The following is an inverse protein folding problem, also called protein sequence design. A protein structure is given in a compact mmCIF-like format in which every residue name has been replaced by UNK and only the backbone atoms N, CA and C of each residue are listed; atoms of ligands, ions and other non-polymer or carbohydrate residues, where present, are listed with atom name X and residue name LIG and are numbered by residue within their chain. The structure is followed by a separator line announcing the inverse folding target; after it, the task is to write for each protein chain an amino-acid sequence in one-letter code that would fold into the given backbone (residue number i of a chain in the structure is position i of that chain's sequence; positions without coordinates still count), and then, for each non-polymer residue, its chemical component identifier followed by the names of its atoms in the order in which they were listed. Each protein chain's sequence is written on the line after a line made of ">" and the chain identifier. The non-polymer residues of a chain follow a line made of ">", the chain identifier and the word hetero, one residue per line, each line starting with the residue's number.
data_IF_657698879747
#
_entry.id   IF_657698879747
#
_cell.length_a   1.000
_cell.length_b   1.000
_cell.length_c   1.000
_cell.angle_alpha   90.00
_cell.angle_beta   90.00
_cell.angle_gamma   90.00
#
_symmetry.space_group_name_H-M   'P 1'
#
loop_
_entity.id
_entity.type
_entity.pdbx_description
1 polymer ?
#
# COMPACT_ATOMS: atom_id res chain seq x y z
N UNK A 1 2.54 14.75 23.24
CA UNK A 1 2.62 14.16 22.18
C UNK A 1 3.89 13.26 22.35
N UNK A 2 3.98 11.70 22.25
CA UNK A 2 5.60 11.31 22.25
C UNK A 2 6.45 11.94 20.86
N UNK A 3 7.24 12.26 21.00
CA UNK A 3 8.27 13.04 19.60
C UNK A 3 8.56 11.58 19.09
N UNK A 4 8.18 11.88 17.15
CA UNK A 4 8.07 10.75 16.41
C UNK A 4 9.65 10.19 16.44
N UNK A 5 9.73 8.79 16.49
CA UNK A 5 11.08 8.36 16.89
C UNK A 5 11.66 8.45 15.18
N UNK A 6 10.90 8.64 14.10
CA UNK A 6 11.79 9.02 12.45
C UNK A 6 11.90 10.66 12.50
N UNK A 7 13.43 10.64 11.85
CA UNK A 7 14.05 11.78 11.02
C UNK A 7 13.77 12.44 10.05
N UNK A 8 14.20 13.05 9.58
CA UNK A 8 14.04 13.35 8.15
C UNK A 8 14.37 12.47 7.18
N UNK A 9 15.56 12.58 7.42
CA UNK A 9 16.81 11.62 6.91
C UNK A 9 16.69 10.19 6.91
N UNK A 10 15.47 9.75 7.69
CA UNK A 10 15.27 8.31 7.46
C UNK A 10 14.22 7.99 5.81
N UNK A 11 13.87 9.39 5.99
CA UNK A 11 12.75 9.33 4.30
C UNK A 11 13.36 9.57 3.14
N UNK A 12 14.58 10.14 3.27
CA UNK A 12 15.16 10.50 2.06
C UNK A 12 15.27 9.23 1.13
N UNK A 13 15.64 10.37 -0.49
CA UNK A 13 15.51 9.26 -1.74
C UNK A 13 17.03 9.41 -2.42
N UNK A 14 17.26 8.15 -3.22
CA UNK A 14 18.55 8.97 -3.97
C UNK A 14 17.77 9.83 -4.76
N UNK A 15 17.10 9.52 -5.37
CA UNK A 15 16.70 10.63 -6.13
C UNK A 15 15.24 11.46 -5.71
N UNK A 16 15.62 12.58 -5.50
CA UNK A 16 14.72 13.37 -4.99
C UNK A 16 13.69 14.81 -6.12
N UNK A 17 13.81 14.30 -7.27
CA UNK A 17 12.76 14.47 -8.12
C UNK A 17 11.65 14.44 -7.95
N UNK A 18 10.78 15.42 -8.35
CA UNK A 18 9.37 15.35 -7.96
C UNK A 18 8.49 13.84 -8.58
N UNK A 19 7.73 13.34 -7.53
CA UNK A 19 7.85 12.61 -8.27
C UNK A 19 6.64 12.56 -9.36
N UNK A 20 5.85 13.50 -10.19
CA UNK A 20 5.36 13.20 -11.26
C UNK A 20 6.34 13.46 -12.36
N UNK A 21 7.23 14.02 -11.89
CA UNK A 21 8.41 13.21 -13.51
C UNK A 21 8.38 11.85 -13.42
N UNK A 22 9.15 11.49 -12.51
CA UNK A 22 9.02 9.96 -12.57
C UNK A 22 7.75 9.20 -13.33
N UNK A 23 6.76 9.20 -12.30
CA UNK A 23 5.38 8.83 -12.62
C UNK A 23 5.20 9.40 -13.90
N UNK A 24 5.36 10.19 -14.94
CA UNK A 24 4.99 10.69 -16.14
C UNK A 24 4.58 9.86 -17.39
N UNK A 25 5.64 8.88 -17.17
CA UNK A 25 5.95 7.67 -17.99
C UNK A 25 5.14 6.27 -17.44
N UNK A 26 3.87 6.01 -18.40
CA UNK A 26 3.28 4.61 -18.15
C UNK A 26 4.58 3.51 -17.98
N UNK A 27 3.89 2.78 -16.70
CA UNK A 27 4.89 1.94 -16.37
C UNK A 27 4.25 0.12 -16.21
N UNK A 28 3.56 0.14 -17.61
CA UNK A 28 2.67 -1.31 -17.69
C UNK A 28 3.05 -2.57 -17.56
N UNK A 29 4.11 -2.66 -16.28
CA UNK A 29 4.77 -3.77 -15.75
C UNK A 29 3.92 -4.45 -14.39
N UNK A 30 3.96 -5.37 -14.17
CA UNK A 30 4.09 -6.18 -12.60
C UNK A 30 4.84 -6.30 -12.38
N UNK A 31 5.17 -6.30 -10.81
CA UNK A 31 6.68 -5.89 -10.19
C UNK A 31 6.93 -7.24 -9.39
N UNK A 32 5.81 -8.12 -9.14
CA UNK A 32 6.22 -9.57 -8.64
C UNK A 32 5.89 -10.35 -9.67
N UNK A 33 6.03 -11.57 -9.38
CA UNK A 33 5.64 -12.72 -10.34
C UNK A 33 4.35 -13.39 -10.30
N UNK A 34 3.91 -14.25 -11.15
CA UNK A 34 2.58 -15.00 -10.98
C UNK A 34 2.14 -15.56 -9.79
N UNK A 35 3.06 -16.57 -9.17
CA UNK A 35 3.13 -17.22 -8.17
C UNK A 35 2.41 -16.06 -6.66
N UNK A 36 3.08 -15.10 -6.89
CA UNK A 36 3.45 -13.65 -6.02
C UNK A 36 1.98 -13.19 -6.03
N UNK A 37 1.69 -12.86 -7.34
CA UNK A 37 0.19 -12.43 -7.78
C UNK A 37 -0.93 -13.26 -7.16
N UNK A 38 -0.88 -14.50 -7.28
CA UNK A 38 -2.07 -15.36 -6.88
C UNK A 38 -1.95 -15.45 -5.37
N UNK A 39 -1.22 -15.53 -4.85
CA UNK A 39 -1.18 -15.16 -3.43
C UNK A 39 -1.86 -14.03 -2.88
N UNK A 40 -1.22 -13.05 -3.73
CA UNK A 40 -2.15 -11.41 -3.02
C UNK A 40 -3.50 -11.68 -3.05
N UNK A 41 -4.09 -12.21 -4.70
CA UNK A 41 -5.81 -12.35 -4.59
C UNK A 41 -6.12 -13.21 -3.36
N UNK A 42 -5.02 -14.74 -3.17
CA UNK A 42 -6.09 -15.11 -2.29
C UNK A 42 -5.82 -14.86 -1.07
N UNK A 43 -4.82 -14.17 -0.42
CA UNK A 43 -4.96 -12.88 0.62
C UNK A 43 -6.14 -12.54 0.64
N UNK A 44 -6.46 -11.83 -0.46
CA UNK A 44 -7.15 -10.49 -0.62
C UNK A 44 -9.21 -11.67 -0.77
N UNK A 45 -9.22 -12.86 -0.92
CA UNK A 45 -10.38 -13.35 -0.54
C UNK A 45 -10.49 -13.70 0.67
N UNK A 46 -9.45 -14.33 1.44
CA UNK A 46 -9.18 -14.49 2.83
C UNK A 46 -10.13 -13.38 3.81
N UNK A 47 -9.53 -12.08 3.34
CA UNK A 47 -9.46 -11.27 4.10
C UNK A 47 -10.17 -9.86 4.11
N UNK A 48 -9.95 -9.63 3.06
CA UNK A 48 -10.61 -8.24 2.49
C UNK A 48 -12.54 -8.68 3.03
N UNK A 49 -13.64 -7.76 3.29
CA UNK A 49 -14.84 -7.84 3.04
C UNK A 49 -15.14 -8.13 1.65
N UNK A 50 -15.65 -8.64 1.72
CA UNK A 50 -16.74 -9.14 0.55
C UNK A 50 -17.91 -8.01 0.45
N UNK A 51 -17.95 -7.51 -1.03
CA UNK A 51 -19.07 -6.44 -1.18
C UNK A 51 -18.73 -5.23 -0.56
N UNK A 52 -17.48 -5.54 -0.19
CA UNK A 52 -16.71 -3.76 0.33
C UNK A 52 -16.58 -2.64 -0.38
N UNK A 53 -16.68 -1.42 -0.14
CA UNK A 53 -16.10 -0.04 -0.68
C UNK A 53 -14.63 -0.42 -0.25
N UNK A 54 -13.65 -0.67 -1.29
CA UNK A 54 -12.02 -0.49 -0.89
C UNK A 54 -11.33 0.28 -1.69
N UNK A 55 -10.32 0.93 -1.17
CA UNK A 55 -9.40 2.15 -1.81
C UNK A 55 -7.94 1.08 -1.93
N UNK A 56 -7.98 0.89 -3.52
CA UNK A 56 -5.99 1.17 -3.84
C UNK A 56 -5.64 2.19 -3.68
N UNK A 57 -4.77 1.64 -2.46
CA UNK A 57 -4.17 3.10 -2.33
C UNK A 57 -2.27 3.38 -3.03
N UNK A 58 -1.99 4.40 -3.74
CA UNK A 58 -0.64 4.13 -4.49
C UNK A 58 -1.41 2.68 -5.61
N UNK A 59 -2.22 3.11 -6.03
CA UNK A 59 -2.58 2.15 -7.05
C UNK A 59 -1.99 2.27 -8.61
N UNK A 60 -1.89 1.35 -9.39
CA UNK A 60 -1.34 2.11 -11.02
C UNK A 60 -2.41 0.39 -11.46
N UNK A 61 -1.10 0.28 -13.04
CA UNK A 61 -2.30 -0.41 -14.17
C UNK A 61 -2.97 -1.82 -13.75
N UNK A 62 -2.95 -2.59 -12.22
CA UNK A 62 -2.96 -3.57 -11.93
C UNK A 62 -3.14 -3.60 -10.37
N UNK A 63 -4.62 -3.67 -9.77
CA UNK A 63 -4.97 -4.07 -8.60
C UNK A 63 -4.70 -5.13 -7.86
N UNK A 64 -4.39 -6.61 -8.61
CA UNK A 64 -4.58 -7.63 -8.45
C UNK A 64 -6.01 -8.45 -7.64
N UNK A 65 -7.05 -7.59 -8.33
CA UNK A 65 -8.21 -7.98 -7.58
C UNK A 65 -8.73 -9.31 -7.97
N UNK A 66 -9.23 -10.15 -7.05
CA UNK A 66 -9.47 -12.00 -7.42
C UNK A 66 -10.72 -11.32 -8.47
N UNK A 67 -10.62 -11.94 -9.59
CA UNK A 67 -12.13 -11.78 -10.57
C UNK A 67 -13.09 -12.15 -10.21
N UNK A 68 -12.96 -13.53 -9.51
CA UNK A 68 -14.44 -14.61 -8.80
C UNK A 68 -14.35 -13.46 -7.43
N UNK A 69 -14.40 -12.74 -6.93
CA UNK A 69 -14.37 -12.07 -5.33
C UNK A 69 -15.08 -10.44 -5.78
N UNK A 70 -16.57 -10.58 -5.41
CA UNK A 70 -17.36 -9.67 -5.34
C UNK A 70 -17.19 -8.10 -4.74
N UNK A 71 -17.10 -7.41 -5.31
CA UNK A 71 -17.17 -5.59 -4.74
C UNK A 71 -18.12 -4.89 -5.13
N UNK A 72 -18.32 -3.71 -3.65
CA UNK A 72 -19.22 -2.77 -4.15
C UNK A 72 -18.33 -1.86 -4.93
N UNK A 73 -17.49 -1.79 -4.40
CA UNK A 73 -16.26 -0.60 -5.47
C UNK A 73 -14.94 -0.98 -5.41
N UNK A 74 -14.37 -0.46 -6.19
CA UNK A 74 -12.54 -0.10 -6.12
C UNK A 74 -12.22 0.53 -6.92
N UNK A 75 -11.78 1.63 -6.02
CA UNK A 75 -11.16 2.80 -6.19
C UNK A 75 -9.89 2.71 -6.20
N UNK A 76 -9.37 3.49 -7.18
CA UNK A 76 -7.14 3.63 -7.11
C UNK A 76 -7.09 5.39 -6.47
N UNK A 77 -6.38 5.33 -5.70
CA UNK A 77 -5.43 6.71 -5.87
C UNK A 77 -3.72 6.84 -6.27
N UNK A 78 -3.52 7.31 -7.34
CA UNK A 78 -2.09 7.25 -7.77
C UNK A 78 -1.93 7.93 -8.61
N UNK A 79 -0.72 7.99 -9.30
CA UNK A 79 -0.16 8.87 -9.92
C UNK A 79 0.06 9.17 -11.51
N UNK A 80 -0.63 8.09 -11.91
CA UNK A 80 -0.45 7.75 -13.72
C UNK A 80 -2.14 7.72 -14.19
N UNK A 81 -2.68 8.88 -14.46
CA UNK A 81 -3.74 8.22 -14.87
C UNK A 81 -3.65 7.42 -15.97
N UNK A 82 -3.10 7.43 -17.66
CA UNK A 82 -3.18 6.07 -18.04
C UNK A 82 -2.96 4.81 -17.39
N UNK A 83 -2.33 4.45 -16.64
CA UNK A 83 -1.92 3.33 -16.00
C UNK A 83 -3.28 3.06 -15.40
N UNK A 84 -3.93 3.52 -14.46
CA UNK A 84 -5.31 3.79 -13.99
C UNK A 84 -6.25 2.99 -14.89
N UNK A 85 -6.62 4.32 -16.01
CA UNK A 85 -7.90 4.17 -16.96
C UNK A 85 -7.60 2.59 -17.39
N UNK A 86 -6.76 1.79 -17.22
CA UNK A 86 -6.16 0.38 -18.28
C UNK A 86 -6.66 -0.49 -17.27
N UNK A 87 -6.46 0.41 -15.48
CA UNK A 87 -6.56 -1.38 -15.03
C UNK A 87 -8.18 -1.89 -14.86
N UNK A 88 -8.23 -2.65 -15.09
CA UNK A 88 -9.77 -3.90 -15.36
C UNK A 88 -10.11 -3.88 -14.23
N UNK A 89 -9.47 -3.38 -12.65
CA UNK A 89 -10.22 -3.99 -11.46
C UNK A 89 -10.70 -2.64 -11.54
N UNK A 90 -10.45 -1.58 -11.73
CA UNK A 90 -10.85 -0.08 -10.77
C UNK A 90 -12.03 -0.14 -11.20
N UNK A 91 -13.16 0.24 -10.55
CA UNK A 91 -14.56 0.99 -10.68
C UNK A 91 -14.27 3.01 -10.91
N UNK A 92 -13.39 3.41 -10.38
CA UNK A 92 -13.17 4.56 -10.80
C UNK A 92 -11.69 4.91 -10.00
N UNK A 93 -11.34 6.27 -10.10
CA UNK A 93 -9.76 7.01 -9.72
C UNK A 93 -9.69 8.23 -9.50
N UNK A 94 -8.35 8.32 -8.65
CA UNK A 94 -8.26 9.73 -8.10
C UNK A 94 -6.76 9.86 -8.10
N UNK A 95 -6.22 11.51 -9.07
CA UNK A 95 -4.44 11.26 -9.21
C UNK A 95 -4.27 12.16 -8.02
N UNK A 96 -3.26 11.69 -7.40
CA UNK A 96 -3.19 12.28 -6.48
C UNK A 96 -1.81 12.00 -5.95
N UNK A 97 -0.77 12.77 -5.45
CA UNK A 97 0.71 12.34 -5.00
C UNK A 97 0.66 12.45 -3.51
N UNK A 98 0.69 11.39 -2.71
CA UNK A 98 0.90 11.40 -0.87
C UNK A 98 1.96 12.26 -0.96
N UNK A 99 3.12 11.96 -1.23
CA UNK A 99 4.57 12.48 -0.80
C UNK A 99 4.25 14.16 -0.89
N UNK A 100 3.32 14.69 -1.75
CA UNK A 100 3.31 15.85 -1.84
C UNK A 100 2.38 16.56 -0.81
N UNK A 101 0.79 15.66 -1.18
CA UNK A 101 -0.47 16.02 0.06
C UNK A 101 -0.30 14.88 0.98
N UNK A 102 -0.23 14.60 2.06
CA UNK A 102 -0.71 13.29 2.82
C UNK A 102 -2.00 13.22 3.21
N UNK A 103 -2.49 14.21 2.74
CA UNK A 103 -3.97 14.67 2.88
C UNK A 103 -4.99 13.86 1.96
N UNK A 104 -5.74 12.84 2.24
CA UNK A 104 -6.34 11.82 1.05
C UNK A 104 -7.96 12.83 0.88
N UNK A 105 -7.91 12.98 -0.64
CA UNK A 105 -9.23 13.27 -1.27
C UNK A 105 -10.40 12.94 -0.35
N UNK A 106 -10.48 12.04 0.10
CA UNK A 106 -12.31 11.22 0.71
C UNK A 106 -12.58 11.84 2.01
N UNK A 107 -14.00 11.68 1.96
CA UNK A 107 -14.68 11.66 3.05
C UNK A 107 -14.49 10.68 4.38
N UNK A 108 -14.40 11.51 5.29
CA UNK A 108 -14.37 10.09 6.60
C UNK A 108 -15.40 8.85 6.69
N UNK A 109 -14.91 7.92 6.83
CA UNK A 109 -15.49 6.77 7.05
C UNK A 109 -15.95 6.36 6.13
N UNK A 110 -15.52 6.06 5.02
CA UNK A 110 -16.01 5.64 3.69
C UNK A 110 -16.13 4.56 3.15
N UNK A 111 -14.42 4.08 3.65
CA UNK A 111 -14.04 2.99 3.08
C UNK A 111 -14.07 1.88 4.07
N UNK A 112 -14.31 0.51 3.78
CA UNK A 112 -14.25 -0.94 4.17
C UNK A 112 -13.34 -1.42 4.75
N UNK A 113 -12.17 -1.06 3.61
CA UNK A 113 -10.72 -1.72 3.51
C UNK A 113 -9.80 -0.92 2.72
N UNK A 114 -8.34 -0.22 3.04
CA UNK A 114 -7.77 0.31 2.38
C UNK A 114 -6.42 -0.58 2.24
N UNK A 115 -5.67 -0.61 0.92
CA UNK A 115 -4.63 -1.73 0.38
C UNK A 115 -3.84 -0.81 -0.20
N UNK A 116 -2.27 -1.72 0.60
CA UNK A 116 -1.01 -0.52 -0.70
C UNK A 116 -0.38 -2.03 -0.92
N UNK A 117 0.09 -2.29 -2.18
CA UNK A 117 0.36 -3.43 -2.60
C UNK A 117 2.05 -3.42 -3.44
N UNK A 118 2.85 -3.24 -2.72
CA UNK A 118 4.34 -3.59 -3.51
C UNK A 118 4.43 -1.31 -3.84
N UNK A 119 4.44 -1.00 -2.68
CA UNK A 119 4.46 0.27 -3.12
C UNK A 119 4.89 1.41 -1.70
N UNK A 120 4.65 0.80 -0.61
CA UNK A 120 5.28 1.68 0.81
C UNK A 120 6.59 1.89 0.82
N UNK A 121 7.30 1.39 0.57
CA UNK A 121 8.58 1.93 0.76
C UNK A 121 8.90 3.10 -0.29
N UNK A 122 8.05 3.78 -0.53
CA UNK A 122 7.83 4.98 -1.88
C UNK A 122 7.16 5.90 -0.67
N UNK A 123 6.63 5.71 -0.28
CA UNK A 123 5.91 6.67 0.82
C UNK A 123 7.40 7.57 1.94
N UNK A 124 7.20 9.28 1.49
CA UNK A 124 8.01 10.00 2.19
C UNK A 124 7.29 10.56 3.53
N UNK A 125 6.33 10.21 3.98
CA UNK A 125 4.96 10.80 5.12
C UNK A 125 4.29 9.70 5.27
N UNK A 126 4.63 8.41 5.85
CA UNK A 126 4.14 7.39 5.93
C UNK A 126 2.82 7.27 7.28
N UNK A 127 3.98 8.12 8.47
CA UNK A 127 3.05 8.57 9.41
C UNK A 127 1.37 9.35 9.45
N UNK A 128 1.95 10.76 8.63
CA UNK A 128 0.43 11.11 8.42
C UNK A 128 -0.37 10.51 7.10
N UNK A 129 0.22 9.64 6.36
CA UNK A 129 -0.70 9.13 5.21
C UNK A 129 -1.64 7.90 5.95
N UNK A 130 -0.72 7.16 7.29
CA UNK A 130 -1.74 6.24 8.08
C UNK A 130 -3.04 7.16 8.67
N UNK A 131 -2.48 8.21 9.44
CA UNK A 131 -3.48 8.86 10.12
C UNK A 131 -4.81 9.48 9.03
N UNK A 132 -4.63 9.36 7.74
CA UNK A 132 -5.57 9.93 7.00
C UNK A 132 -6.26 8.81 6.53
N UNK A 133 -5.51 7.37 6.46
CA UNK A 133 -5.89 6.00 5.96
C UNK A 133 -7.10 5.60 7.07
N UNK A 134 -6.82 5.90 8.50
CA UNK A 134 -7.80 5.74 9.49
C UNK A 134 -8.78 6.70 9.29
N UNK A 135 -8.37 8.07 9.21
CA UNK A 135 -10.14 8.95 8.94
C UNK A 135 -10.92 8.39 8.22
N UNK A 136 -10.57 7.69 7.42
CA UNK A 136 -11.36 7.69 5.69
C UNK A 136 -11.87 5.94 5.62
N UNK A 137 -11.02 5.61 6.75
CA UNK A 137 -11.77 3.93 7.21
C UNK A 137 -13.37 3.99 7.97
N UNK A 138 -14.05 2.89 7.99
CA UNK A 138 -15.28 3.13 8.34
C UNK A 138 -14.58 2.20 10.02
N UNK A 139 -15.40 2.14 10.91
CA UNK A 139 -15.65 1.66 12.02
C UNK A 139 -15.06 0.29 12.07
N UNK A 140 -13.48 -0.58 12.50
CA UNK A 140 -13.61 -1.47 12.26
C UNK A 140 -12.64 -2.39 11.46
N UNK A 141 -13.14 -0.91 10.19
CA UNK A 141 -12.20 -0.87 8.93
C UNK A 141 -10.70 -1.44 8.48
N UNK A 142 -10.41 -2.10 7.62
CA UNK A 142 -9.36 -2.60 7.38
C UNK A 142 -8.40 -2.13 6.87
N UNK A 143 -6.57 -1.84 7.33
CA UNK A 143 -5.94 -1.25 6.68
C UNK A 143 -4.84 -2.69 6.34
N UNK A 144 -4.36 -2.73 5.23
CA UNK A 144 -3.47 -4.17 4.46
C UNK A 144 -2.30 -3.11 3.64
N UNK A 145 -1.00 -3.86 3.96
CA UNK A 145 0.07 -3.14 3.83
C UNK A 145 0.40 -4.52 3.27
N UNK A 146 0.74 -4.76 1.91
CA UNK A 146 1.61 -5.82 1.15
C UNK A 146 2.52 -5.43 0.97
N UNK A 147 4.00 -5.86 1.16
CA UNK A 147 5.55 -6.10 0.44
C UNK A 147 6.34 -7.12 -0.06
N UNK A 148 7.20 -6.86 -0.93
CA UNK A 148 7.95 -8.02 -1.26
C UNK A 148 9.58 -7.16 -1.07
N UNK A 149 10.14 -8.10 -1.79
CA UNK A 149 11.81 -7.42 -2.15
C UNK A 149 12.11 -7.09 -3.32
N UNK A 150 10.98 -6.51 -4.48
CA UNK A 150 10.85 -5.63 -5.01
C UNK A 150 10.96 -4.03 -4.84
N UNK A 151 11.69 -3.31 -5.64
CA UNK A 151 11.71 -1.99 -5.23
C UNK A 151 12.47 -0.92 -6.84
N UNK A 152 11.79 -0.05 -7.33
CA UNK A 152 12.79 1.06 -7.26
C UNK A 152 14.02 1.73 -6.51
N UNK A 153 14.90 1.16 -6.43
CA UNK A 153 15.95 1.54 -5.60
C UNK A 153 16.22 2.92 -5.34
N UNK A 154 16.08 3.73 -6.64
CA UNK A 154 16.16 5.51 -6.54
C UNK A 154 14.95 5.84 -5.57
N UNK A 155 13.62 5.81 -6.01
CA UNK A 155 12.66 5.84 -4.96
C UNK A 155 12.38 5.88 -3.72
N UNK A 156 12.79 4.53 -3.52
CA UNK A 156 12.86 4.29 -2.07
C UNK A 156 13.33 5.21 -1.11
N UNK A 157 12.65 5.03 0.28
CA UNK A 157 13.16 5.91 1.46
C UNK A 157 14.63 5.21 2.13
N UNK A 158 15.33 5.96 2.64
CA UNK A 158 16.79 5.30 2.99
C UNK A 158 16.79 4.47 4.35
N UNK A 159 15.79 4.82 4.86
CA UNK A 159 15.43 3.79 5.79
C UNK A 159 14.72 2.09 5.32
N UNK A 160 13.72 1.85 4.30
CA UNK A 160 13.75 1.21 3.60
C UNK A 160 15.11 0.04 3.42
N UNK A 161 15.59 1.15 1.98
CA UNK A 161 16.75 0.70 1.51
C UNK A 161 17.75 -0.32 2.58
N UNK A 162 18.02 0.37 3.96
CA UNK A 162 19.29 -0.21 4.57
C UNK A 162 18.45 -1.38 6.26
N UNK A 163 17.31 -2.18 5.52
CA UNK A 163 16.53 -2.93 6.41
C UNK A 163 16.20 -4.33 5.49
N UNK A 164 16.34 -5.29 6.41
CA UNK A 164 15.55 -6.51 5.86
C UNK A 164 14.27 -6.71 6.04
N UNK A 165 13.55 -8.09 4.85
CA UNK A 165 12.27 -8.33 4.64
C UNK A 165 11.52 -8.19 6.36
N UNK A 166 12.07 -8.75 7.48
CA UNK A 166 11.66 -8.35 8.93
C UNK A 166 11.59 -7.02 9.36
N UNK A 167 12.37 -6.45 9.15
CA UNK A 167 12.58 -5.29 9.63
C UNK A 167 11.70 -4.34 9.26
N UNK A 168 11.19 -4.52 7.33
CA UNK A 168 10.20 -4.00 7.32
C UNK A 168 9.00 -3.95 7.90
N UNK A 169 8.56 -5.44 7.99
CA UNK A 169 7.37 -5.28 8.66
C UNK A 169 7.16 -4.63 10.16
N UNK A 170 8.64 -4.72 11.24
CA UNK A 170 8.63 -3.77 12.39
C UNK A 170 8.69 -2.60 12.09
N UNK A 171 8.68 -1.86 10.85
CA UNK A 171 8.47 -0.81 10.26
C UNK A 171 7.48 -0.10 10.13
N UNK A 172 6.79 -1.03 9.27
CA UNK A 172 5.18 -0.72 8.95
C UNK A 172 4.20 -0.83 10.53
N UNK A 173 5.09 -1.71 11.27
CA UNK A 173 4.21 -1.51 12.66
C UNK A 173 4.43 -0.19 13.21
N UNK A 174 5.45 -0.13 13.06
CA UNK A 174 5.65 1.69 13.87
C UNK A 174 5.04 2.39 13.11
N UNK A 175 4.78 2.50 12.08
CA UNK A 175 3.74 3.25 11.60
C UNK A 175 2.46 3.01 11.82
N UNK A 176 1.57 1.92 12.24
CA UNK A 176 0.78 2.19 12.52
C UNK A 176 0.70 2.49 13.78
N UNK A 177 1.67 1.88 14.97
CA UNK A 177 2.05 2.81 16.35
C UNK A 177 1.89 3.98 16.05
N UNK A 178 2.46 4.90 15.66
CA UNK A 178 2.03 6.38 15.39
C UNK A 178 1.85 6.99 15.42
N UNK A 179 0.97 6.32 13.83
CA UNK A 179 -0.59 6.87 13.69
C UNK A 179 -1.36 7.00 14.81
N UNK A 180 -1.58 5.85 15.51
CA UNK A 180 -2.37 5.47 17.00
C UNK A 180 -3.72 5.23 16.44
N UNK A 181 -4.85 4.54 17.30
CA UNK A 181 -5.66 4.61 17.12
C UNK A 181 -5.77 3.36 16.01
N UNK A 182 -4.87 2.95 15.92
CA UNK A 182 -5.02 0.87 15.13
C UNK A 182 -4.87 -0.10 15.79
N UNK A 183 -5.57 -1.32 16.06
CA UNK A 183 -5.76 -2.58 16.99
C UNK A 183 -5.41 -3.49 16.18
N UNK A 184 -4.73 -4.73 16.55
CA UNK A 184 -4.65 -5.88 16.04
C UNK A 184 -3.82 -5.71 15.14
N UNK A 185 -2.92 -5.19 15.07
CA UNK A 185 -1.34 -5.13 14.39
C UNK A 185 -0.86 -6.74 14.32
N UNK A 186 -0.93 -6.88 12.77
CA UNK A 186 -0.54 -8.23 12.86
C UNK A 186 0.35 -8.51 11.62
N UNK A 187 1.39 -8.96 11.58
CA UNK A 187 2.26 -9.32 10.47
C UNK A 187 2.46 -11.15 9.77
N UNK A 188 2.40 -11.29 8.80
CA UNK A 188 2.08 -12.32 8.30
C UNK A 188 3.01 -12.63 7.36
N UNK A 189 4.18 -13.88 6.81
CA UNK A 189 4.85 -14.02 5.91
C UNK A 189 3.73 -15.45 5.18
N UNK A 190 3.33 -14.70 3.73
CA UNK A 190 2.67 -15.30 2.95
C UNK A 190 2.80 -15.85 1.90
N UNK A 191 4.43 -15.31 1.85
CA UNK A 191 5.09 -15.96 0.39
C UNK A 191 4.77 -17.79 -0.05
N UNK A 192 4.76 -17.26 -1.34
CA UNK A 192 4.26 -19.03 -1.50
C UNK A 192 5.66 -20.01 -2.03
N UNK A 193 5.08 -21.25 -1.25
CA UNK A 193 5.35 -22.36 -1.32
C UNK A 193 6.15 -22.91 -2.75
N UNK A 194 6.99 -22.21 -3.78
CA UNK A 194 7.08 -22.74 -4.66
C UNK A 194 8.62 -23.81 -5.20
N UNK A 195 8.48 -24.68 -6.41
CA UNK A 195 9.68 -25.57 -6.72
C UNK A 195 11.23 -24.80 -7.29
N UNK A 196 10.70 -23.71 -7.09
CA UNK A 196 11.47 -22.44 -7.26
C UNK A 196 11.59 -21.38 -6.81
N UNK A 197 12.81 -20.09 -7.67
CA UNK A 197 12.57 -18.75 -6.65
C UNK A 197 10.79 -18.35 -6.99
N UNK A 198 10.41 -17.52 -6.44
CA UNK A 198 9.22 -16.93 -5.93
C UNK A 198 9.43 -15.39 -5.42
N UNK A 199 8.67 -13.83 -5.68
CA UNK A 199 8.96 -12.99 -5.16
C UNK A 199 7.82 -13.52 -3.64
N UNK A 200 8.72 -12.80 -2.59
CA UNK A 200 8.38 -12.78 -1.28
C UNK A 200 6.66 -12.33 -1.02
N UNK A 201 6.27 -12.44 -0.05
CA UNK A 201 4.86 -11.53 -0.29
C UNK A 201 4.71 -11.24 1.57
N UNK A 202 4.99 -10.39 1.90
CA UNK A 202 4.83 -10.17 3.21
C UNK A 202 3.82 -9.19 3.50
N UNK A 203 2.82 -9.62 4.56
CA UNK A 203 1.71 -8.46 4.95
C UNK A 203 1.70 -8.12 6.92
N UNK A 204 1.41 -6.85 6.38
CA UNK A 204 1.14 -6.24 8.00
C UNK A 204 -0.36 -5.52 7.50
N UNK A 205 -0.92 -5.75 8.51
CA UNK A 205 -2.32 -5.06 8.90
C UNK A 205 -2.70 -4.53 10.23
N UNK A 206 -3.79 -3.47 10.14
CA UNK A 206 -4.46 -3.39 11.37
C UNK A 206 -5.73 -3.16 11.35
N UNK A 207 -6.94 -2.78 12.20
CA UNK A 207 -7.87 -2.24 12.35
C UNK A 207 -8.24 -1.06 13.07
N UNK A 208 -9.11 -0.04 12.50
CA UNK A 208 -9.54 0.77 13.12
C UNK A 208 -10.43 0.50 14.04
N UNK A 209 -9.70 1.35 15.22
CA UNK A 209 -10.29 1.16 16.60
C UNK A 209 -11.75 1.58 16.68
#
# INVERSE_FOLDING_TARGET
>A
MAESPFLPEHFARLDEDPDPVFYDMPRKVVHIDDHAIEEVKQFFRDTLPSDGVILDLMSSWRSHWPPDMPKQKLVGLGMNAEEMSENPDLDDFVIHDLNSNPLLPFEEATFDAVVVTVSIQYMTQPVEVFREVHRILKPDGLFVVIYSNRMFPTKAVAIWRGLNDRQHAELIGAYFQQAGNFTAIEALDRTPAASGYTDPVYVVMARKS
#
